data_IF_016625669115
#
_entry.id   IF_016625669115
#
_cell.length_a   1.000
_cell.length_b   1.000
_cell.length_c   1.000
_cell.angle_alpha   90.00
_cell.angle_beta   90.00
_cell.angle_gamma   90.00
#
_symmetry.space_group_name_H-M   'P 1'
#
loop_
_entity.id
_entity.type
_entity.pdbx_description
1 polymer ?
#
# COMPACT_ATOMS: atom_id res chain seq x y z
N UNK A 1 -14.36 -62.58 -10.02
CA UNK A 1 -14.68 -61.46 -10.17
C UNK A 1 -13.65 -60.22 -10.40
N UNK A 2 -13.01 -60.21 -11.26
CA UNK A 2 -11.57 -60.15 -11.81
C UNK A 2 -11.78 -58.49 -11.88
N UNK A 3 -11.15 -57.54 -11.08
CA UNK A 3 -11.32 -55.96 -11.01
C UNK A 3 -9.47 -56.24 -12.03
N UNK A 4 -9.83 -55.58 -13.20
CA UNK A 4 -8.61 -55.19 -13.97
C UNK A 4 -8.03 -53.81 -13.20
N UNK A 5 -6.68 -54.00 -13.23
CA UNK A 5 -6.27 -52.52 -13.01
C UNK A 5 -5.97 -51.59 -14.16
N UNK A 6 -6.10 -50.51 -14.46
CA UNK A 6 -6.18 -49.42 -15.51
C UNK A 6 -4.94 -48.08 -14.83
N UNK A 7 -4.05 -48.60 -15.81
CA UNK A 7 -2.69 -47.85 -16.17
C UNK A 7 -3.22 -46.13 -16.17
N UNK A 8 -2.34 -45.44 -15.67
CA UNK A 8 -2.72 -43.80 -16.26
C UNK A 8 -2.11 -43.20 -17.37
N UNK A 9 -2.70 -43.36 -18.76
CA UNK A 9 -1.71 -42.92 -19.83
C UNK A 9 -1.73 -41.24 -19.35
N UNK A 10 -0.42 -40.95 -19.43
CA UNK A 10 0.33 -39.40 -19.71
C UNK A 10 -0.52 -38.65 -20.13
N UNK A 11 -0.99 -37.44 -19.75
CA UNK A 11 -2.08 -36.39 -20.63
C UNK A 11 -0.52 -36.06 -21.57
N UNK A 12 -0.92 -35.47 -22.55
CA UNK A 12 -0.14 -34.57 -23.88
C UNK A 12 0.87 -33.42 -23.28
N UNK A 13 0.85 -33.41 -23.59
CA UNK A 13 2.06 -32.25 -23.26
C UNK A 13 1.25 -31.00 -24.05
N UNK A 14 0.50 -30.44 -23.88
CA UNK A 14 -0.47 -28.83 -23.79
C UNK A 14 0.84 -27.81 -24.00
N UNK A 15 0.93 -27.14 -24.56
CA UNK A 15 1.51 -26.02 -24.66
C UNK A 15 1.32 -24.82 -23.81
N UNK A 16 1.75 -24.99 -22.74
CA UNK A 16 1.64 -23.75 -21.31
C UNK A 16 1.83 -22.54 -21.99
N UNK A 17 1.30 -21.70 -22.12
CA UNK A 17 0.95 -20.82 -23.07
C UNK A 17 1.79 -19.78 -21.90
N UNK A 18 3.13 -19.17 -23.07
CA UNK A 18 4.30 -18.62 -22.16
C UNK A 18 3.80 -17.27 -21.48
N UNK A 19 4.25 -17.04 -20.79
CA UNK A 19 3.75 -15.96 -19.69
C UNK A 19 4.15 -14.37 -19.88
N UNK A 20 3.26 -13.60 -20.72
CA UNK A 20 3.63 -12.55 -21.51
C UNK A 20 4.53 -11.64 -20.39
N UNK A 21 4.73 -10.95 -20.15
CA UNK A 21 5.85 -10.12 -19.23
C UNK A 21 5.49 -8.64 -19.59
N UNK A 22 4.95 -7.54 -18.91
CA UNK A 22 4.76 -6.19 -18.84
C UNK A 22 6.03 -5.65 -18.95
N UNK A 23 6.45 -4.74 -19.25
CA UNK A 23 7.81 -3.30 -18.47
C UNK A 23 6.58 -2.38 -17.96
N UNK A 24 7.07 -2.08 -17.09
CA UNK A 24 6.24 -1.24 -15.88
C UNK A 24 7.52 0.30 -15.73
N UNK A 25 7.31 0.90 -15.31
CA UNK A 25 8.24 2.32 -14.96
C UNK A 25 9.43 2.50 -14.74
N UNK A 26 10.27 3.01 -15.50
CA UNK A 26 11.54 3.22 -15.59
C UNK A 26 12.30 4.25 -14.09
N UNK A 27 13.00 3.81 -13.05
CA UNK A 27 13.79 4.78 -12.55
C UNK A 27 14.78 4.67 -12.30
N UNK A 28 15.60 6.24 -12.68
CA UNK A 28 17.07 6.12 -12.58
C UNK A 28 17.13 7.10 -11.18
N UNK A 29 18.33 6.62 -10.15
CA UNK A 29 19.08 7.17 -9.32
C UNK A 29 20.86 7.19 -9.47
N UNK A 30 20.99 6.77 -10.67
CA UNK A 30 22.03 7.35 -11.07
C UNK A 30 22.30 8.85 -11.95
N UNK A 31 23.72 9.28 -12.39
CA UNK A 31 23.50 10.55 -13.03
C UNK A 31 22.87 10.11 -14.40
N UNK A 32 22.55 8.66 -14.63
CA UNK A 32 22.02 8.22 -16.12
C UNK A 32 20.80 8.53 -15.86
N UNK A 33 20.33 8.59 -17.50
CA UNK A 33 18.37 8.83 -17.90
C UNK A 33 18.09 7.96 -17.92
N UNK A 34 16.81 7.71 -17.67
CA UNK A 34 15.73 6.62 -17.58
C UNK A 34 15.59 5.87 -18.97
N UNK A 35 15.99 6.65 -20.46
CA UNK A 35 16.40 5.62 -21.10
C UNK A 35 17.76 5.20 -21.64
N UNK A 36 19.14 5.42 -20.89
CA UNK A 36 20.16 4.40 -20.50
C UNK A 36 19.60 3.64 -19.89
N UNK A 37 19.16 3.80 -18.63
CA UNK A 37 18.83 2.80 -18.07
C UNK A 37 18.29 1.26 -18.63
N UNK A 38 17.25 1.87 -19.14
CA UNK A 38 16.19 0.91 -19.87
C UNK A 38 17.38 0.21 -20.88
N UNK A 39 18.14 1.10 -21.90
CA UNK A 39 19.09 0.48 -22.52
C UNK A 39 20.39 -0.41 -22.05
N UNK A 40 20.85 -0.01 -20.85
CA UNK A 40 21.27 -1.27 -19.83
C UNK A 40 20.53 -2.26 -19.81
N UNK A 41 19.12 -2.20 -19.09
CA UNK A 41 18.52 -3.43 -18.84
C UNK A 41 18.09 -4.26 -20.28
N UNK A 42 18.07 -3.94 -21.31
CA UNK A 42 17.95 -4.93 -22.50
C UNK A 42 19.14 -4.88 -23.14
N UNK A 43 20.71 -4.98 -22.32
CA UNK A 43 22.02 -5.39 -22.62
C UNK A 43 21.74 -6.74 -22.40
N UNK A 44 21.63 -7.87 -23.41
CA UNK A 44 21.53 -8.81 -23.54
C UNK A 44 22.11 -9.69 -24.97
N UNK A 45 22.46 -11.11 -24.40
CA UNK A 45 22.91 -11.96 -25.90
C UNK A 45 21.87 -12.21 -27.37
N UNK A 46 22.65 -11.62 -28.43
CA UNK A 46 21.70 -11.70 -29.73
C UNK A 46 21.27 -13.03 -29.63
N UNK A 47 19.81 -13.01 -29.93
CA UNK A 47 18.85 -14.12 -30.06
C UNK A 47 18.43 -14.85 -28.28
N UNK A 48 18.69 -14.00 -27.32
CA UNK A 48 18.47 -15.02 -26.00
C UNK A 48 16.96 -15.10 -25.97
N UNK A 49 16.75 -16.53 -25.69
CA UNK A 49 15.40 -16.99 -25.19
C UNK A 49 14.55 -16.25 -23.85
N UNK A 50 15.91 -15.77 -23.57
CA UNK A 50 15.03 -15.05 -21.98
C UNK A 50 13.76 -14.07 -21.90
N UNK A 51 12.64 -14.25 -21.58
CA UNK A 51 11.46 -13.34 -21.49
C UNK A 51 11.49 -12.03 -21.10
N UNK A 52 12.35 -12.27 -19.90
CA UNK A 52 13.26 -10.76 -19.68
C UNK A 52 13.60 -10.22 -20.71
N UNK A 53 14.81 -10.74 -21.13
CA UNK A 53 15.45 -9.86 -22.20
C UNK A 53 14.96 -9.44 -22.85
N UNK A 54 13.71 -10.30 -23.95
CA UNK A 54 12.97 -9.65 -24.50
C UNK A 54 12.29 -8.87 -24.91
N UNK A 55 11.61 -8.68 -23.45
CA UNK A 55 10.59 -7.25 -23.34
C UNK A 55 11.21 -6.07 -22.82
N UNK A 56 12.84 -6.42 -22.68
CA UNK A 56 13.67 -4.96 -22.43
C UNK A 56 13.84 -4.47 -23.87
N UNK A 57 14.55 -5.45 -24.81
CA UNK A 57 14.85 -5.26 -25.93
C UNK A 57 13.58 -4.54 -26.75
N UNK A 58 12.10 -4.94 -26.38
CA UNK A 58 10.96 -5.00 -26.91
C UNK A 58 10.89 -3.29 -26.21
N UNK A 59 10.51 -2.85 -25.43
CA UNK A 59 10.62 -1.84 -24.81
C UNK A 59 11.15 -0.76 -24.69
N UNK A 60 12.44 -0.89 -25.11
CA UNK A 60 13.78 -0.11 -25.97
C UNK A 60 13.50 0.44 -27.17
N UNK A 61 12.84 -0.86 -28.04
CA UNK A 61 12.66 -0.09 -29.55
C UNK A 61 11.61 0.19 -29.55
N UNK A 62 10.68 0.17 -29.08
CA UNK A 62 8.93 0.96 -29.03
C UNK A 62 9.25 2.61 -28.05
N UNK A 63 9.60 2.47 -26.92
CA UNK A 63 9.97 3.71 -26.07
C UNK A 63 11.17 4.67 -26.99
N UNK A 64 12.17 4.23 -27.13
CA UNK A 64 13.27 5.11 -27.65
C UNK A 64 14.33 4.44 -28.91
N UNK A 65 13.23 4.35 -30.14
CA UNK A 65 13.66 3.73 -31.54
C UNK A 65 14.64 4.82 -31.42
N UNK A 66 15.26 5.46 -31.19
CA UNK A 66 16.57 6.00 -31.64
C UNK A 66 17.95 5.52 -31.01
N UNK A 67 17.65 5.20 -29.88
CA UNK A 67 19.21 4.23 -29.45
C UNK A 67 19.34 3.31 -29.60
N UNK A 68 20.51 2.43 -30.08
CA UNK A 68 20.83 1.18 -30.34
C UNK A 68 20.31 0.39 -29.26
N UNK A 69 20.39 -0.85 -29.54
CA UNK A 69 20.40 -1.86 -28.34
C UNK A 69 21.93 -2.39 -28.07
N UNK A 70 22.18 -2.41 -27.35
CA UNK A 70 23.83 -2.29 -27.09
C UNK A 70 24.30 -3.99 -27.39
N UNK A 71 25.50 -3.91 -28.31
CA UNK A 71 25.74 -5.32 -28.56
C UNK A 71 26.54 -5.67 -27.75
N UNK A 72 26.22 -7.24 -27.78
CA UNK A 72 26.95 -8.31 -26.58
C UNK A 72 27.11 -9.06 -27.04
N UNK A 73 28.61 -10.30 -26.74
CA UNK A 73 28.93 -11.39 -26.77
C UNK A 73 28.68 -12.61 -26.48
N UNK A 74 27.79 -13.56 -26.69
CA UNK A 74 27.35 -14.56 -25.97
C UNK A 74 28.38 -14.82 -24.33
N UNK A 75 29.66 -14.49 -25.04
CA UNK A 75 30.84 -15.43 -24.11
C UNK A 75 30.96 -14.08 -23.46
N UNK A 76 30.48 -13.40 -23.18
CA UNK A 76 30.52 -12.29 -22.51
C UNK A 76 29.26 -11.99 -21.49
N UNK A 77 28.28 -12.73 -21.39
CA UNK A 77 27.34 -12.93 -20.52
C UNK A 77 27.31 -14.03 -19.45
N UNK A 78 27.38 -13.72 -18.21
CA UNK A 78 27.39 -14.78 -17.36
C UNK A 78 26.14 -14.59 -16.31
N UNK A 79 25.36 -16.01 -16.52
CA UNK A 79 23.72 -16.07 -16.34
C UNK A 79 23.54 -16.11 -14.71
N UNK A 80 22.14 -15.91 -13.91
CA UNK A 80 22.14 -15.93 -12.37
C UNK A 80 22.37 -17.14 -12.37
N UNK A 81 22.43 -17.43 -10.67
CA UNK A 81 23.12 -18.85 -10.16
C UNK A 81 21.99 -18.77 -8.94
N UNK A 82 21.74 -20.06 -8.24
CA UNK A 82 21.25 -19.87 -6.99
C UNK A 82 21.46 -18.85 -6.14
N UNK A 83 22.85 -18.64 -6.11
CA UNK A 83 23.72 -17.83 -5.08
C UNK A 83 23.54 -16.85 -5.13
N UNK A 84 23.47 -16.36 -6.63
CA UNK A 84 23.97 -15.14 -6.70
C UNK A 84 23.03 -14.69 -7.98
N UNK A 85 21.88 -14.20 -7.53
CA UNK A 85 20.63 -13.83 -8.19
C UNK A 85 20.57 -12.57 -9.38
N UNK A 86 21.27 -12.48 -10.02
CA UNK A 86 22.04 -10.99 -10.46
C UNK A 86 22.96 -11.95 -11.76
N UNK A 87 22.56 -11.48 -13.15
CA UNK A 87 23.40 -11.76 -14.40
C UNK A 87 24.75 -10.69 -14.55
N UNK A 88 25.39 -10.90 -14.85
CA UNK A 88 26.68 -10.38 -15.36
C UNK A 88 26.69 -9.95 -16.76
N UNK A 89 26.53 -8.70 -17.65
CA UNK A 89 26.85 -8.60 -18.98
C UNK A 89 27.55 -7.84 -19.35
N UNK A 90 28.52 -8.06 -20.12
CA UNK A 90 29.57 -7.19 -20.55
C UNK A 90 29.29 -6.70 -21.56
N UNK A 91 29.18 -5.38 -21.93
CA UNK A 91 29.32 -4.40 -22.77
C UNK A 91 30.31 -4.03 -23.72
N UNK A 92 31.10 -4.15 -24.86
CA UNK A 92 32.10 -3.87 -25.27
C UNK A 92 31.18 -2.47 -26.25
N UNK A 93 32.23 -1.15 -26.14
CA UNK A 93 32.18 0.02 -26.74
C UNK A 93 30.86 0.48 -26.49
N UNK A 94 30.20 0.44 -25.52
CA UNK A 94 29.23 1.38 -25.07
C UNK A 94 28.95 2.88 -25.13
N UNK A 95 28.19 3.57 -25.59
CA UNK A 95 28.15 5.12 -26.22
C UNK A 95 28.14 5.59 -24.93
N UNK A 96 28.63 6.51 -24.62
CA UNK A 96 28.87 7.55 -23.36
C UNK A 96 28.08 8.78 -23.77
N UNK A 97 27.89 9.74 -23.17
CA UNK A 97 27.45 10.96 -23.18
C UNK A 97 27.99 11.76 -23.68
N UNK A 98 29.42 11.92 -23.77
CA UNK A 98 30.63 12.43 -24.24
C UNK A 98 30.85 12.10 -26.08
N UNK A 99 30.09 11.12 -26.35
CA UNK A 99 30.40 10.77 -27.44
C UNK A 99 31.69 9.48 -27.81
N UNK A 100 32.29 9.12 -26.31
CA UNK A 100 33.21 8.29 -25.89
C UNK A 100 32.59 6.84 -26.01
N UNK A 101 33.06 6.26 -26.39
CA UNK A 101 32.75 4.62 -26.37
C UNK A 101 33.89 4.16 -24.78
N UNK A 102 33.17 3.67 -23.76
CA UNK A 102 33.40 2.83 -23.26
C UNK A 102 33.22 1.30 -22.80
N UNK A 103 34.25 0.13 -22.36
CA UNK A 103 33.45 -0.96 -21.81
C UNK A 103 33.23 -1.43 -20.53
N UNK A 104 31.50 -1.67 -20.51
CA UNK A 104 30.87 -1.64 -18.99
C UNK A 104 30.42 -3.15 -18.79
N UNK A 105 30.72 -3.55 -17.27
CA UNK A 105 30.07 -4.88 -17.34
C UNK A 105 28.64 -4.12 -16.34
N UNK A 106 27.51 -4.62 -16.48
CA UNK A 106 26.19 -4.22 -16.36
C UNK A 106 25.53 -5.48 -15.41
N UNK A 107 25.13 -5.11 -14.40
CA UNK A 107 24.60 -6.48 -13.02
C UNK A 107 23.10 -6.05 -13.50
N UNK A 108 22.46 -7.14 -13.76
CA UNK A 108 20.73 -7.18 -13.58
C UNK A 108 20.31 -7.70 -12.97
N UNK A 109 19.58 -7.94 -11.77
CA UNK A 109 18.63 -8.62 -10.94
C UNK A 109 17.93 -8.26 -9.95
N UNK A 110 17.98 -9.11 -8.45
CA UNK A 110 17.22 -8.87 -7.94
C UNK A 110 17.45 -7.69 -7.14
N UNK A 111 16.29 -7.20 -6.28
CA UNK A 111 16.53 -5.73 -5.68
C UNK A 111 17.34 -6.20 -4.30
N UNK A 112 17.42 -6.90 -3.61
CA UNK A 112 18.27 -7.55 -2.37
C UNK A 112 19.98 -7.40 -3.11
N UNK A 113 20.03 -8.60 -3.99
CA UNK A 113 21.19 -9.53 -4.64
C UNK A 113 21.83 -7.86 -4.96
N UNK A 114 21.62 -6.86 -6.12
CA UNK A 114 21.99 -6.11 -7.03
C UNK A 114 22.08 -4.83 -6.03
N UNK A 115 21.77 -4.20 -4.68
CA UNK A 115 21.90 -3.21 -3.76
C UNK A 115 22.50 -3.99 -3.00
N UNK A 116 23.28 -5.22 -2.75
CA UNK A 116 24.33 -5.92 -1.50
C UNK A 116 25.29 -5.71 -2.31
N UNK A 117 25.59 -6.08 -3.44
CA UNK A 117 26.65 -6.41 -4.63
C UNK A 117 27.45 -4.82 -5.32
N UNK A 118 26.37 -3.69 -5.08
CA UNK A 118 26.72 -2.40 -5.42
C UNK A 118 27.10 -1.38 -4.52
N UNK A 119 27.77 -0.34 -4.84
CA UNK A 119 27.71 1.17 -3.99
C UNK A 119 26.71 2.01 -4.64
N UNK A 120 25.98 2.43 -3.94
CA UNK A 120 25.09 4.02 -3.89
C UNK A 120 25.61 5.06 -3.13
N UNK A 121 25.53 6.17 -2.88
CA UNK A 121 25.34 7.17 -2.18
C UNK A 121 24.10 6.79 -1.13
N UNK A 122 23.79 7.03 0.04
CA UNK A 122 23.38 7.01 0.89
C UNK A 122 21.73 7.52 0.82
N UNK A 123 21.41 8.96 -0.43
CA UNK A 123 20.37 9.28 -0.61
C UNK A 123 20.19 8.49 -1.89
N UNK A 124 20.41 7.92 -2.60
CA UNK A 124 19.99 7.04 -3.99
C UNK A 124 19.86 5.29 -3.24
N UNK A 125 20.44 5.15 -2.75
CA UNK A 125 19.98 4.41 -1.81
C UNK A 125 18.85 3.92 -1.04
N UNK A 126 18.96 4.87 -0.88
CA UNK A 126 17.24 5.56 0.07
C UNK A 126 16.34 5.16 -0.79
N UNK A 127 16.22 6.66 -2.01
CA UNK A 127 15.65 6.73 -3.15
C UNK A 127 15.25 5.26 -3.91
N UNK A 128 16.28 4.78 -3.84
CA UNK A 128 15.76 3.96 -4.92
C UNK A 128 14.88 2.32 -4.29
N UNK A 129 15.66 1.94 -2.84
CA UNK A 129 14.66 1.15 -2.08
C UNK A 129 13.12 1.73 -2.01
N UNK A 130 13.07 2.98 -1.53
CA UNK A 130 11.60 3.29 -1.56
C UNK A 130 11.03 3.32 -2.56
N UNK A 131 11.22 3.84 -3.59
CA UNK A 131 10.53 3.43 -5.09
C UNK A 131 10.30 2.32 -5.76
N UNK A 132 11.16 1.28 -5.22
CA UNK A 132 11.43 -0.30 -5.71
C UNK A 132 10.20 -0.81 -4.93
N UNK A 133 10.63 -0.51 -3.37
CA UNK A 133 8.87 -1.31 -2.60
C UNK A 133 7.74 -0.78 -2.89
N UNK A 134 8.01 0.21 -3.31
CA UNK A 134 6.61 1.14 -3.51
C UNK A 134 6.24 0.57 -5.34
N UNK A 135 7.07 0.00 -5.78
CA UNK A 135 6.51 -1.27 -7.30
C UNK A 135 5.96 -2.38 -6.58
N UNK A 136 6.71 -2.80 -5.45
CA UNK A 136 6.04 -4.43 -5.02
C UNK A 136 4.96 -4.51 -4.35
N UNK A 137 4.89 -3.37 -3.68
CA UNK A 137 3.47 -2.82 -3.52
C UNK A 137 2.37 -3.28 -3.99
N UNK A 138 2.54 -2.72 -5.30
CA UNK A 138 1.62 -2.55 -6.14
C UNK A 138 1.75 -4.44 -7.12
N UNK A 139 2.53 -5.08 -6.69
CA UNK A 139 2.70 -6.06 -7.37
C UNK A 139 3.89 -5.83 -8.96
N UNK A 140 4.54 -5.04 -8.38
CA UNK A 140 5.39 -4.88 -9.93
C UNK A 140 7.35 -6.07 -9.00
N UNK A 141 7.88 -6.44 -10.06
CA UNK A 141 9.01 -6.78 -9.85
C UNK A 141 10.52 -6.17 -10.11
N UNK A 142 10.99 -5.30 -9.60
CA UNK A 142 12.03 -4.39 -9.73
C UNK A 142 13.59 -5.09 -10.33
N UNK A 143 13.62 -5.45 -11.58
CA UNK A 143 14.71 -5.51 -12.12
C UNK A 143 15.85 -4.13 -11.86
N UNK A 144 16.99 -4.56 -11.26
CA UNK A 144 17.55 -3.55 -10.60
C UNK A 144 19.06 -3.67 -11.29
N UNK A 145 19.52 -2.50 -11.84
CA UNK A 145 20.28 -2.48 -12.36
C UNK A 145 21.70 -1.64 -11.99
N UNK A 146 23.09 -2.21 -11.65
CA UNK A 146 24.15 -1.30 -11.82
C UNK A 146 25.35 -2.04 -12.89
N UNK A 147 26.35 -0.70 -12.53
CA UNK A 147 27.34 -1.09 -14.16
C UNK A 147 28.36 -0.79 -13.28
N UNK A 148 29.64 -0.95 -13.90
CA UNK A 148 30.78 -1.13 -13.45
C UNK A 148 31.85 -0.61 -14.69
N UNK A 149 32.42 0.21 -14.52
CA UNK A 149 33.38 0.35 -16.41
C UNK A 149 34.59 -0.49 -16.02
N UNK A 150 35.46 -0.72 -17.60
CA UNK A 150 36.47 -1.75 -17.51
C UNK A 150 37.17 -0.89 -17.61
N UNK A 151 38.60 -0.97 -16.87
CA UNK A 151 39.89 -0.62 -17.10
C UNK A 151 40.56 -0.90 -18.62
N UNK A 152 41.23 -0.34 -19.03
CA UNK A 152 42.31 -0.81 -20.10
C UNK A 152 42.45 -1.81 -20.27
N UNK A 153 43.03 -2.56 -18.69
CA UNK A 153 43.90 -4.04 -18.67
C UNK A 153 42.67 -4.99 -17.90
N UNK A 154 41.64 -4.47 -18.81
CA UNK A 154 40.61 -5.66 -18.45
C UNK A 154 40.06 -5.65 -17.21
N UNK A 155 40.43 -5.20 -16.20
CA UNK A 155 39.98 -5.19 -14.68
C UNK A 155 38.69 -4.63 -14.78
N UNK A 156 37.47 -4.84 -13.75
CA UNK A 156 36.16 -4.60 -14.01
C UNK A 156 36.35 -3.35 -12.36
N UNK A 157 36.16 -2.36 -12.44
CA UNK A 157 35.77 -1.44 -11.22
C UNK A 157 34.62 -1.48 -10.51
N UNK A 158 34.36 -0.75 -9.70
CA UNK A 158 33.11 -0.99 -8.78
C UNK A 158 32.12 -1.02 -9.16
N UNK A 159 30.73 -1.81 -8.83
CA UNK A 159 29.24 -1.37 -9.23
C UNK A 159 29.00 -0.28 -9.05
N UNK A 160 28.18 0.71 -9.74
CA UNK A 160 27.55 2.05 -9.35
C UNK A 160 25.74 1.64 -9.56
N UNK A 161 25.05 1.79 -8.33
CA UNK A 161 23.76 1.35 -9.30
C UNK A 161 23.08 2.57 -9.25
N UNK A 162 22.50 2.17 -10.75
CA UNK A 162 21.86 2.96 -11.75
C UNK A 162 20.68 3.32 -11.63
N UNK A 163 19.37 2.49 -11.20
CA UNK A 163 18.69 2.06 -11.64
C UNK A 163 17.58 0.92 -11.48
N UNK A 164 16.41 0.79 -11.72
CA UNK A 164 15.70 -0.15 -11.80
C UNK A 164 14.34 0.25 -13.10
N UNK A 165 13.96 -1.28 -13.47
CA UNK A 165 12.87 -1.30 -14.54
C UNK A 165 11.49 -2.05 -14.02
N UNK A 166 10.72 -2.05 -13.80
CA UNK A 166 9.75 -2.65 -13.19
C UNK A 166 9.36 -3.74 -14.04
N UNK A 167 8.64 -5.14 -13.21
CA UNK A 167 8.04 -6.01 -14.64
C UNK A 167 6.78 -6.75 -13.67
N UNK A 168 6.10 -7.17 -14.42
CA UNK A 168 5.40 -8.01 -14.07
C UNK A 168 4.44 -8.96 -15.27
N UNK A 169 4.38 -10.61 -14.43
CA UNK A 169 3.50 -11.34 -15.41
C UNK A 169 1.95 -10.45 -15.47
N UNK A 170 1.96 -10.88 -17.31
CA UNK A 170 0.64 -10.63 -17.78
C UNK A 170 -0.09 -11.97 -18.37
N UNK A 171 -1.45 -12.38 -17.76
CA UNK A 171 -1.56 -13.46 -18.49
C UNK A 171 -0.92 -15.00 -17.91
N UNK A 172 -1.80 -15.03 -16.73
CA UNK A 172 -1.72 -16.46 -15.83
C UNK A 172 -3.35 -16.47 -15.91
N UNK A 173 -4.03 -17.12 -16.08
CA UNK A 173 -5.54 -17.12 -16.01
C UNK A 173 -5.48 -17.01 -13.97
N UNK A 174 -6.51 -16.92 -13.31
CA UNK A 174 -6.41 -16.16 -11.93
C UNK A 174 -6.17 -17.57 -10.93
N UNK A 175 -5.53 -19.18 -11.84
CA UNK A 175 -5.18 -20.18 -10.97
C UNK A 175 -4.04 -20.52 -11.04
N UNK A 176 -2.91 -19.91 -11.98
CA UNK A 176 -1.57 -20.24 -12.08
C UNK A 176 -0.73 -19.14 -11.22
N UNK A 177 -1.22 -18.32 -10.16
CA UNK A 177 -0.09 -17.54 -9.62
C UNK A 177 -0.19 -18.07 -8.33
N UNK A 178 -1.41 -18.90 -8.27
CA UNK A 178 -0.92 -19.86 -6.56
C UNK A 178 0.38 -21.14 -6.43
N UNK A 179 1.75 -20.45 -7.06
CA UNK A 179 2.48 -21.23 -6.21
C UNK A 179 2.78 -20.94 -4.75
N UNK A 180 1.93 -22.03 -3.90
CA UNK A 180 1.51 -21.05 -2.65
C UNK A 180 2.73 -21.00 -1.41
N UNK A 181 4.14 -20.48 -2.01
CA UNK A 181 4.71 -20.06 -1.26
C UNK A 181 5.39 -18.40 -1.30
N UNK A 182 4.51 -18.09 -2.49
CA UNK A 182 4.62 -16.21 -2.38
C UNK A 182 3.72 -14.89 -1.90
N UNK A 183 2.91 -15.51 -0.63
CA UNK A 183 2.32 -14.44 -0.21
C UNK A 183 2.73 -13.26 -0.26
N UNK A 184 3.19 -12.25 -0.28
CA UNK A 184 4.41 -11.27 0.38
C UNK A 184 2.46 -10.52 1.04
N UNK A 185 3.30 -10.66 2.82
CA UNK A 185 2.31 -9.75 3.51
C UNK A 185 2.77 -8.17 3.60
N UNK A 186 1.88 -7.51 2.81
CA UNK A 186 1.99 -6.21 2.95
C UNK A 186 0.82 -5.72 3.93
N UNK A 187 2.16 -5.27 4.94
CA UNK A 187 1.32 -4.90 6.42
C UNK A 187 1.00 -3.44 6.34
N UNK A 188 -0.19 -2.95 5.28
CA UNK A 188 -1.15 -1.97 5.34
C UNK A 188 -1.66 -1.12 6.73
N UNK A 189 -2.26 -1.95 7.96
CA UNK A 189 -2.35 -1.19 8.64
C UNK A 189 -0.81 -1.50 9.95
N UNK A 190 -0.61 0.01 10.41
CA UNK A 190 0.30 -0.44 11.70
C UNK A 190 -0.47 -0.71 13.18
N UNK A 191 0.30 -1.49 13.88
CA UNK A 191 -0.26 -1.71 14.94
C UNK A 191 -0.96 -1.06 15.55
N UNK A 192 0.02 0.53 15.99
CA UNK A 192 -0.86 1.52 16.22
C UNK A 192 -2.23 1.58 16.10
N UNK A 193 -2.37 2.23 14.66
CA UNK A 193 -3.87 2.01 14.38
C UNK A 193 -4.83 1.09 14.47
N UNK A 194 -4.13 0.06 14.88
CA UNK A 194 -5.03 -1.33 15.08
C UNK A 194 -5.31 -1.38 16.69
N UNK A 195 -4.76 -0.47 17.94
CA UNK A 195 -4.88 -0.41 19.07
C UNK A 195 -5.94 0.64 18.98
N UNK A 196 -5.67 1.99 18.79
CA UNK A 196 -6.60 3.15 18.14
C UNK A 196 -8.03 2.33 17.65
N UNK A 197 -8.06 1.77 17.15
CA UNK A 197 -9.36 1.06 16.13
C UNK A 197 -10.03 0.67 17.64
N UNK A 198 -9.26 -0.70 18.14
CA UNK A 198 -9.91 -1.78 19.41
C UNK A 198 -10.31 -0.35 20.42
N UNK A 199 -9.62 0.39 20.79
CA UNK A 199 -9.82 1.35 21.94
C UNK A 199 -10.95 2.05 21.27
N UNK A 200 -11.44 2.28 20.34
CA UNK A 200 -12.54 3.24 19.66
C UNK A 200 -13.44 2.41 20.10
N UNK A 201 -13.88 1.11 19.41
CA UNK A 201 -14.52 -0.05 20.04
C UNK A 201 -15.20 -0.45 21.35
N UNK A 202 -14.55 -0.63 21.89
CA UNK A 202 -14.84 -0.75 23.69
C UNK A 202 -15.07 0.64 24.53
N UNK A 203 -14.56 1.85 24.02
CA UNK A 203 -15.22 2.89 24.64
C UNK A 203 -16.42 3.15 23.91
N UNK A 204 -16.79 3.06 22.43
CA UNK A 204 -18.19 2.98 22.03
C UNK A 204 -19.24 1.86 22.80
N UNK A 205 -18.81 0.56 22.52
CA UNK A 205 -19.55 -0.30 23.15
C UNK A 205 -19.64 0.09 24.69
N UNK A 206 -18.92 0.96 25.66
CA UNK A 206 -18.96 1.51 26.95
C UNK A 206 -20.31 2.37 26.55
N UNK A 207 -19.95 3.09 25.73
CA UNK A 207 -20.97 4.64 26.44
C UNK A 207 -22.34 4.36 25.17
N UNK A 208 -22.61 3.44 24.15
CA UNK A 208 -23.77 2.99 23.86
C UNK A 208 -24.53 2.10 25.39
N UNK A 209 -23.69 1.04 25.74
CA UNK A 209 -24.59 0.35 26.63
C UNK A 209 -24.97 1.61 27.82
N UNK A 210 -24.12 2.38 28.46
CA UNK A 210 -24.36 3.20 29.27
C UNK A 210 -25.45 4.07 29.31
N UNK A 211 -25.32 4.54 28.18
CA UNK A 211 -26.31 5.99 27.21
C UNK A 211 -27.15 5.20 27.47
N UNK A 212 -27.35 4.01 26.83
CA UNK A 212 -28.83 3.52 26.83
C UNK A 212 -29.60 3.29 28.09
N UNK A 213 -28.95 2.61 29.30
CA UNK A 213 -29.12 2.44 30.73
C UNK A 213 -29.74 3.81 30.79
N UNK A 214 -28.98 4.89 30.48
CA UNK A 214 -29.13 6.14 31.22
C UNK A 214 -30.77 6.81 30.52
N UNK A 215 -30.99 6.38 29.71
CA UNK A 215 -32.10 6.85 28.49
C UNK A 215 -33.10 6.21 29.27
N UNK A 216 -33.18 4.50 29.31
CA UNK A 216 -34.46 3.45 30.05
C UNK A 216 -33.38 2.48 31.19
N UNK A 217 -33.74 2.89 32.42
CA UNK A 217 -32.88 2.42 33.27
C UNK A 217 -33.95 1.18 33.10
N UNK A 218 -33.46 -0.56 32.60
CA UNK A 218 -34.45 -1.54 32.11
C UNK A 218 -33.64 -2.91 33.73
N UNK A 219 -32.82 -2.07 34.20
CA UNK A 219 -32.27 -3.04 35.58
C UNK A 219 -32.06 -2.34 36.65
N UNK A 220 -32.11 -3.07 37.85
CA UNK A 220 -32.08 -2.28 38.99
C UNK A 220 -32.87 -1.85 39.79
N UNK A 221 -32.99 -1.54 41.19
CA UNK A 221 -33.98 -1.05 41.73
C UNK A 221 -35.03 0.07 41.61
N UNK A 222 -36.12 -0.02 41.22
CA UNK A 222 -36.31 1.34 40.98
C UNK A 222 -36.23 2.29 42.26
N UNK A 223 -36.86 3.97 41.98
CA UNK A 223 -37.08 4.61 43.12
C UNK A 223 -38.27 4.65 43.92
N UNK A 224 -39.53 3.65 43.42
CA UNK A 224 -40.42 3.03 44.05
C UNK A 224 -40.49 2.01 45.54
N UNK A 225 -39.63 0.86 44.64
CA UNK A 225 -39.46 -0.55 45.03
C UNK A 225 -38.72 -0.75 46.34
N UNK A 226 -37.54 0.04 46.69
CA UNK A 226 -36.52 -0.08 48.07
C UNK A 226 -36.62 0.97 48.77
N UNK A 227 -37.01 1.06 50.07
CA UNK A 227 -36.71 2.15 50.63
C UNK A 227 -35.41 2.26 51.29
N UNK A 228 -34.25 2.25 50.24
CA UNK A 228 -32.62 2.06 50.24
C UNK A 228 -32.64 2.74 48.84
N UNK A 229 -32.30 3.83 48.78
CA UNK A 229 -31.80 4.56 47.71
C UNK A 229 -30.12 3.82 46.77
N UNK A 230 -30.45 3.07 45.83
CA UNK A 230 -29.08 2.63 45.17
C UNK A 230 -28.29 3.59 44.66
N UNK A 231 -27.46 3.51 44.46
CA UNK A 231 -26.14 4.63 43.79
C UNK A 231 -25.97 3.88 42.43
N UNK A 232 -26.87 2.71 41.57
CA UNK A 232 -26.35 2.16 40.01
C UNK A 232 -26.69 3.22 39.75
N UNK A 233 -27.33 4.13 39.28
CA UNK A 233 -27.89 5.02 38.60
C UNK A 233 -26.08 5.99 38.37
N UNK A 234 -25.66 6.52 39.46
CA UNK A 234 -24.61 6.93 39.62
C UNK A 234 -23.25 6.46 39.17
N UNK A 235 -22.96 5.32 39.26
CA UNK A 235 -21.93 5.15 38.82
C UNK A 235 -22.25 4.39 37.66
N UNK A 236 -23.33 4.20 36.84
CA UNK A 236 -23.56 3.99 35.26
C UNK A 236 -23.02 5.33 34.38
N UNK A 237 -23.43 6.27 35.17
CA UNK A 237 -23.34 8.11 35.00
C UNK A 237 -21.51 8.30 35.00
N UNK A 238 -20.66 7.54 35.90
CA UNK A 238 -19.65 8.14 36.25
C UNK A 238 -18.40 7.34 34.83
N UNK A 239 -19.43 5.89 34.62
CA UNK A 239 -18.36 5.17 33.99
C UNK A 239 -18.77 6.06 32.39
N UNK A 240 -20.02 6.21 32.19
CA UNK A 240 -20.21 7.10 30.92
C UNK A 240 -19.05 8.46 30.51
N UNK A 241 -19.57 9.15 31.76
CA UNK A 241 -18.73 10.21 31.52
C UNK A 241 -16.81 9.91 31.19
N UNK A 242 -16.47 9.08 32.37
CA UNK A 242 -15.71 8.78 32.38
C UNK A 242 -15.03 8.64 30.75
N UNK A 243 -15.76 6.78 30.24
CA UNK A 243 -15.25 6.66 28.85
C UNK A 243 -15.52 7.74 27.99
N UNK A 244 -16.31 9.13 27.92
CA UNK A 244 -16.53 9.87 27.00
C UNK A 244 -15.23 10.75 26.81
N UNK A 245 -15.21 11.09 28.08
CA UNK A 245 -13.60 12.04 28.17
C UNK A 245 -12.50 11.13 27.85
N UNK A 246 -12.31 9.66 28.14
CA UNK A 246 -11.13 8.69 27.14
C UNK A 246 -11.36 8.73 25.52
N UNK A 247 -12.76 8.78 25.46
CA UNK A 247 -13.12 8.80 23.87
C UNK A 247 -12.80 10.34 23.06
N UNK A 248 -13.08 11.26 23.95
CA UNK A 248 -12.69 12.60 23.56
C UNK A 248 -10.62 12.49 23.13
N UNK A 249 -10.35 11.83 24.09
CA UNK A 249 -8.81 12.39 23.89
C UNK A 249 -8.36 11.13 22.93
N UNK A 250 -8.71 10.06 22.70
CA UNK A 250 -8.63 9.22 21.51
C UNK A 250 -8.77 9.93 20.09
N UNK A 251 -10.09 11.11 20.13
CA UNK A 251 -10.01 11.37 19.23
C UNK A 251 -9.58 12.68 18.96
N UNK A 252 -8.84 13.50 19.67
CA UNK A 252 -7.95 14.56 19.29
C UNK A 252 -6.82 13.79 18.72
N UNK A 253 -6.10 12.42 19.44
CA UNK A 253 -5.13 12.06 18.91
C UNK A 253 -5.27 12.07 17.56
N UNK A 254 -6.43 11.21 16.83
CA UNK A 254 -6.79 11.27 15.45
C UNK A 254 -7.02 12.93 14.91
N UNK A 255 -7.53 13.20 15.16
CA UNK A 255 -7.45 15.10 14.91
C UNK A 255 -6.20 15.62 14.37
N UNK A 256 -5.17 15.80 15.45
CA UNK A 256 -3.81 15.74 15.76
C UNK A 256 -3.31 15.22 14.11
N UNK A 257 -2.88 13.12 14.04
CA UNK A 257 -2.51 12.51 13.33
C UNK A 257 -2.66 12.50 11.68
N UNK A 258 -4.53 13.32 11.66
CA UNK A 258 -4.98 13.77 10.86
C UNK A 258 -4.34 15.45 9.72
N UNK A 259 -3.83 15.85 10.66
CA UNK A 259 -2.66 17.10 10.10
C UNK A 259 -1.43 16.84 9.98
N UNK A 260 -0.56 15.91 10.99
CA UNK A 260 0.44 16.05 11.14
C UNK A 260 1.27 14.81 10.84
N UNK A 261 0.52 13.59 10.33
CA UNK A 261 1.14 12.85 9.80
C UNK A 261 1.84 12.21 8.62
N UNK A 262 2.89 11.46 8.22
CA UNK A 262 3.12 11.23 7.03
C UNK A 262 3.10 10.73 5.81
N UNK A 263 1.82 9.48 7.10
CA UNK A 263 1.20 8.71 6.17
C UNK A 263 -0.05 9.32 5.36
N UNK A 264 0.11 9.06 4.14
CA UNK A 264 -1.30 9.41 3.30
C UNK A 264 -2.48 9.04 4.02
N UNK A 265 -2.69 7.74 3.92
CA UNK A 265 -3.92 6.94 4.91
C UNK A 265 -4.44 8.36 5.82
N UNK A 266 -3.44 8.37 6.32
CA UNK A 266 -4.46 8.97 8.28
C UNK A 266 -5.04 10.70 7.62
N UNK A 267 -4.29 11.05 6.47
CA UNK A 267 -4.45 12.52 6.47
C UNK A 267 -6.08 12.81 6.01
N UNK A 268 -6.32 14.40 6.48
CA UNK A 268 -7.54 14.93 6.26
C UNK A 268 -8.31 14.55 4.59
N UNK A 269 -8.09 15.17 3.25
CA UNK A 269 -8.01 14.86 2.36
C UNK A 269 -8.64 13.75 1.69
N UNK A 270 -8.02 12.44 2.91
CA UNK A 270 -8.27 11.08 2.61
C UNK A 270 -9.86 10.96 2.68
N UNK A 271 -10.59 11.72 3.93
CA UNK A 271 -11.51 11.74 3.99
C UNK A 271 -12.82 11.92 3.16
N UNK A 272 -12.30 12.48 2.24
CA UNK A 272 -13.14 13.40 1.20
C UNK A 272 -12.83 12.35 -0.17
N UNK A 273 -13.84 11.23 -0.24
CA UNK A 273 -13.54 10.43 -1.61
C UNK A 273 -13.55 11.33 -3.23
N UNK A 274 -14.43 12.31 -3.01
CA UNK A 274 -15.38 13.25 -4.58
C UNK A 274 -14.78 14.01 -4.82
N UNK A 275 -13.69 14.00 -5.02
CA UNK A 275 -13.00 15.34 -6.06
C UNK A 275 -13.10 15.43 -7.32
N UNK A 276 -13.23 14.23 -7.91
CA UNK A 276 -13.77 14.07 -9.37
C UNK A 276 -15.18 13.78 -9.98
N UNK A 277 -15.65 14.53 -10.87
CA UNK A 277 -16.70 13.04 -11.61
C UNK A 277 -16.26 11.98 -12.00
N UNK A 278 -14.96 11.77 -11.81
CA UNK A 278 -14.66 10.03 -12.87
C UNK A 278 -14.55 9.00 -11.04
N UNK A 279 -14.24 9.95 -9.87
CA UNK A 279 -14.98 9.64 -8.76
C UNK A 279 -16.07 9.47 -8.41
N UNK A 280 -17.44 10.37 -8.54
CA UNK A 280 -18.26 9.89 -8.49
C UNK A 280 -18.82 9.08 -9.77
N UNK A 281 -18.42 9.18 -10.61
CA UNK A 281 -19.15 7.43 -11.50
C UNK A 281 -18.29 6.14 -11.22
N UNK A 282 -16.96 6.28 -10.56
CA UNK A 282 -16.65 4.98 -9.99
C UNK A 282 -17.27 4.92 -8.34
N UNK A 283 -17.80 5.83 -7.82
CA UNK A 283 -18.53 5.68 -6.32
C UNK A 283 -20.43 4.93 -6.97
N UNK A 284 -20.92 5.41 -8.12
CA UNK A 284 -21.88 4.72 -8.45
C UNK A 284 -21.67 3.10 -8.96
N UNK A 285 -20.11 2.95 -9.31
CA UNK A 285 -20.34 1.36 -10.04
C UNK A 285 -20.08 0.35 -8.60
N UNK A 286 -19.37 0.82 -7.80
CA UNK A 286 -19.12 0.20 -6.33
C UNK A 286 -20.72 -0.12 -5.72
N UNK A 287 -21.28 1.14 -5.68
CA UNK A 287 -22.69 0.60 -4.87
C UNK A 287 -23.51 -0.19 -5.49
N UNK A 288 -23.27 0.10 -7.44
CA UNK A 288 -24.25 -0.97 -8.19
C UNK A 288 -23.93 -2.53 -7.75
N UNK A 289 -22.22 -2.57 -7.75
CA UNK A 289 -21.85 -3.61 -7.69
C UNK A 289 -22.20 -4.42 -6.36
N UNK A 290 -22.21 -3.64 -4.80
CA UNK A 290 -22.56 -4.37 -3.84
C UNK A 290 -24.08 -4.05 -3.96
N UNK A 291 -24.90 -3.75 -4.81
CA UNK A 291 -26.25 -3.87 -4.94
C UNK A 291 -26.74 -5.14 -5.48
N UNK A 292 -25.33 -5.96 -5.76
CA UNK A 292 -25.63 -7.37 -7.12
C UNK A 292 -26.33 -7.05 -8.72
N UNK A 293 -25.96 -5.48 -8.89
CA UNK A 293 -26.53 -4.98 -10.02
C UNK A 293 -25.23 -5.27 -11.42
N UNK A 294 -24.30 -5.26 -10.85
CA UNK A 294 -22.77 -5.67 -11.94
C UNK A 294 -21.56 -6.66 -10.96
N UNK A 295 -21.72 -7.21 -11.93
CA UNK A 295 -20.20 -8.28 -11.88
C UNK A 295 -19.11 -7.93 -11.23
N UNK A 296 -18.44 -6.95 -12.21
CA UNK A 296 -17.10 -7.24 -12.41
C UNK A 296 -17.17 -5.23 -11.30
N UNK A 297 -16.38 -5.71 -10.07
CA UNK A 297 -16.29 -4.38 -8.76
C UNK A 297 -14.69 -3.72 -9.29
N UNK A 298 -14.96 -2.54 -9.18
CA UNK A 298 -13.21 -2.29 -9.65
C UNK A 298 -12.46 -2.53 -8.07
N UNK A 299 -11.21 -2.47 -8.51
CA UNK A 299 -10.93 -3.03 -7.70
C UNK A 299 -9.58 -1.65 -6.73
N UNK A 300 -9.73 -1.98 -4.99
CA UNK A 300 -9.38 -1.18 -4.21
C UNK A 300 -8.47 -1.72 -3.57
N UNK A 301 -7.18 -0.66 -3.59
CA UNK A 301 -5.87 -1.20 -2.58
C UNK A 301 -6.59 -1.42 -1.37
N UNK A 302 -7.22 0.11 -0.63
CA UNK A 302 -6.75 0.25 1.23
C UNK A 302 -8.69 0.67 1.05
N UNK A 303 -9.00 1.72 0.66
CA UNK A 303 -10.15 1.58 1.04
C UNK A 303 -11.09 2.23 -0.35
N UNK A 304 -12.61 1.54 -0.55
CA UNK A 304 -12.90 1.70 -1.84
C UNK A 304 -13.84 3.55 -1.47
N UNK A 305 -14.45 4.42 -2.04
CA UNK A 305 -15.42 5.60 -2.03
C UNK A 305 -16.55 5.46 -0.99
N UNK A 306 -16.85 4.13 -1.23
CA UNK A 306 -18.35 4.21 -0.30
C UNK A 306 -17.87 4.40 1.21
N UNK A 307 -16.96 3.26 1.34
CA UNK A 307 -16.56 2.75 2.62
C UNK A 307 -15.59 4.81 3.18
N UNK A 308 -14.98 4.84 2.31
CA UNK A 308 -14.25 6.45 2.99
C UNK A 308 -15.71 6.98 2.82
N UNK A 309 -17.25 7.48 2.20
CA UNK A 309 -17.48 8.10 2.74
C UNK A 309 -18.55 7.57 4.14
N UNK A 310 -18.65 6.61 4.88
CA UNK A 310 -19.19 5.60 5.88
C UNK A 310 -18.37 6.33 6.85
N UNK A 311 -16.61 6.13 7.16
CA UNK A 311 -16.07 6.60 7.45
C UNK A 311 -16.12 8.63 7.96
N UNK A 312 -16.39 9.10 7.24
CA UNK A 312 -16.61 10.56 6.96
C UNK A 312 -18.01 10.59 7.88
N UNK A 313 -19.18 10.11 7.42
CA UNK A 313 -20.24 9.82 8.11
C UNK A 313 -19.98 9.53 10.04
N UNK A 314 -19.34 8.69 10.10
CA UNK A 314 -19.34 7.99 11.31
C UNK A 314 -18.28 9.00 12.09
N UNK A 315 -17.58 9.92 11.69
CA UNK A 315 -16.78 10.98 12.56
C UNK A 315 -17.40 12.36 12.64
N UNK A 316 -18.13 12.38 11.73
CA UNK A 316 -19.26 13.50 11.66
C UNK A 316 -20.21 13.47 12.81
N UNK A 317 -20.79 12.34 13.28
CA UNK A 317 -21.82 11.82 13.40
C UNK A 317 -21.24 11.37 15.21
N UNK A 318 -20.04 11.16 15.46
CA UNK A 318 -19.53 10.79 16.66
C UNK A 318 -18.96 12.50 17.37
N UNK A 319 -17.93 13.14 16.59
CA UNK A 319 -18.32 14.30 16.91
C UNK A 319 -19.47 15.63 17.37
N UNK A 320 -20.62 15.34 16.05
CA UNK A 320 -21.75 15.60 16.89
C UNK A 320 -22.03 15.18 18.23
N UNK A 321 -22.23 14.00 18.32
CA UNK A 321 -22.34 12.95 19.39
C UNK A 321 -21.64 13.79 20.74
N UNK A 322 -20.30 14.40 20.18
CA UNK A 322 -19.39 14.86 21.36
C UNK A 322 -19.89 16.25 21.78
N UNK A 323 -20.12 16.84 20.37
CA UNK A 323 -20.34 18.52 21.40
C UNK A 323 -22.07 18.37 21.64
N UNK A 324 -23.04 17.61 21.74
CA UNK A 324 -24.53 17.11 22.20
C UNK A 324 -23.47 16.63 23.82
N UNK A 325 -23.37 15.98 23.92
CA UNK A 325 -22.68 15.20 25.32
C UNK A 325 -21.87 16.25 25.91
N UNK A 326 -20.86 16.72 25.56
CA UNK A 326 -20.53 18.31 26.18
C UNK A 326 -21.44 19.08 26.79
N UNK A 327 -22.18 19.88 26.00
CA UNK A 327 -23.23 20.65 26.23
C UNK A 327 -24.17 20.19 27.33
N UNK A 328 -24.48 19.17 27.48
CA UNK A 328 -25.49 18.29 28.38
C UNK A 328 -24.34 17.96 29.95
N UNK A 329 -23.14 18.10 29.51
CA UNK A 329 -22.29 18.19 30.37
C UNK A 329 -21.90 19.36 31.32
N UNK A 330 -22.11 20.45 30.68
CA UNK A 330 -21.74 21.70 30.81
C UNK A 330 -23.04 22.45 31.89
N UNK A 331 -24.30 21.63 31.73
CA UNK A 331 -25.48 22.37 32.40
C UNK A 331 -25.27 21.75 34.17
N UNK A 332 -24.45 21.17 34.22
CA UNK A 332 -23.73 20.67 35.52
C UNK A 332 -23.11 22.03 36.39
N UNK A 333 -21.85 22.65 35.40
CA UNK A 333 -21.14 23.15 36.12
C UNK A 333 -21.35 24.78 35.24
N UNK A 334 -22.36 25.29 35.24
CA UNK A 334 -22.35 26.80 34.76
C UNK A 334 -21.84 28.35 35.37
N UNK A 335 -20.63 27.62 36.41
CA UNK A 335 -19.95 28.79 37.46
C UNK A 335 -19.10 29.95 36.27
N UNK A 336 -18.35 28.77 35.28
CA UNK A 336 -17.05 29.64 34.65
C UNK A 336 -18.07 29.90 32.99
N UNK A 337 -17.20 30.73 32.64
CA UNK A 337 -17.57 31.83 31.61
C UNK A 337 -17.20 30.00 30.30
N UNK A 338 -16.65 29.73 30.45
CA UNK A 338 -16.06 28.51 29.64
C UNK A 338 -17.40 27.74 29.24
N UNK A 339 -18.36 27.18 30.73
CA UNK A 339 -18.51 26.09 30.83
C UNK A 339 -20.60 26.55 30.08
N UNK A 340 -20.29 28.10 30.58
CA UNK A 340 -21.63 28.83 29.98
C UNK A 340 -21.41 28.74 28.34
N UNK A 341 -20.47 29.19 27.96
CA UNK A 341 -20.23 28.87 26.00
C UNK A 341 -20.78 27.66 25.54
N UNK A 342 -20.07 26.61 26.59
CA UNK A 342 -19.90 25.10 26.39
C UNK A 342 -21.45 24.75 25.78
N UNK A 343 -22.61 25.21 26.60
CA UNK A 343 -23.71 25.20 27.33
C UNK A 343 -24.87 25.68 26.31
N UNK A 344 -24.70 26.76 25.40
CA UNK A 344 -25.14 27.74 24.52
C UNK A 344 -26.23 26.74 23.70
N UNK A 345 -25.74 25.42 22.88
CA UNK A 345 -26.32 24.94 22.23
C UNK A 345 -27.80 24.38 22.76
N UNK A 346 -28.16 23.67 24.20
CA UNK A 346 -29.16 23.55 24.74
C UNK A 346 -30.22 24.55 25.58
N UNK A 347 -29.56 25.88 25.41
CA UNK A 347 -30.41 26.84 25.76
C UNK A 347 -31.20 27.49 24.23
N UNK A 348 -30.80 27.39 22.96
CA UNK A 348 -31.18 26.91 22.09
C UNK A 348 -32.28 26.39 21.71
N UNK A 349 -32.51 25.00 22.36
CA UNK A 349 -33.54 24.38 22.86
C UNK A 349 -34.63 24.04 23.50
N UNK A 350 -34.03 25.37 24.06
CA UNK A 350 -35.08 25.49 25.34
C UNK A 350 -34.98 24.55 26.70
N UNK A 351 -33.87 23.87 26.75
CA UNK A 351 -33.14 22.99 27.40
C UNK A 351 -32.24 23.23 28.79
N UNK A 352 -32.82 24.20 28.96
CA UNK A 352 -31.90 25.43 30.13
C UNK A 352 -32.29 25.42 31.47
#
# INVERSE_FOLDING_TARGET
>A
MTTSERTPTSPDAEEQPTPRLEAGDVVSVGGLSHRRVLALAAAAAPGSDDPVDQLMIAALREDHPAIPVPTVDPADVDPPREDRRYSLTRVRALQVTDGSTRDVVIMRGDLRAVMGASSANRENRSLLRKNALHGVEHGWRPLVIAAAPVAADGSVGGFVLQGFVNLRPIGGGEDEVTSEESYTRVDVWSISLRLQHWLNVILIVILSLSGYYIMDPFFGPTPAASGRTGYLMGYVRLIHFSAAFAWLLVGATRVVSAFTSRDRYLRWPTLWPLKSKKDVRNLGRVVKHYAFLRDEGPLYLAHNPLQQLAYTGLYLAGGLQMLVGFSLYALYKQTSPFWQVVATPTHWIGIG
#
